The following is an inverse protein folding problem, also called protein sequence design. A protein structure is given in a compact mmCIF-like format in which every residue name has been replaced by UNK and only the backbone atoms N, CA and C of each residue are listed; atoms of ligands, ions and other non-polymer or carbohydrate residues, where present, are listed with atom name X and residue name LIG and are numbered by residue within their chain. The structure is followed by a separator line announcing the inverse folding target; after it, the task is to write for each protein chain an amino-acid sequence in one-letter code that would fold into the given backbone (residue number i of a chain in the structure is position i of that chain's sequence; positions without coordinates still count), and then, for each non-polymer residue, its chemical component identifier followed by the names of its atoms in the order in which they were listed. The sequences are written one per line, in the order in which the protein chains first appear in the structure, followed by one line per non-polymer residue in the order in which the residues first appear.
data_IF_100895236384
#
_entry.id   IF_100895236384
#
_cell.length_a   1.000
_cell.length_b   1.000
_cell.length_c   1.000
_cell.angle_alpha   90.00
_cell.angle_beta   90.00
_cell.angle_gamma   90.00
#
_symmetry.space_group_name_H-M   'P 1'
#
loop_
_entity.id
_entity.type
_entity.pdbx_description
1 polymer ?
#
# COMPACT_ATOMS: atom_id res chain seq x y z
N UNK A 1 -3.16 -4.53 -9.46
CA UNK A 1 -4.42 -4.46 -8.49
C UNK A 1 -4.49 -5.29 -7.54
N UNK A 2 -4.65 -4.91 -6.14
CA UNK A 2 -5.40 -6.20 -5.10
C UNK A 2 -6.21 -5.40 -4.43
N UNK A 3 -7.02 -6.49 -3.48
CA UNK A 3 -7.64 -5.84 -2.48
C UNK A 3 -7.48 -5.75 -1.55
N UNK A 4 -6.26 -5.95 -0.83
CA UNK A 4 -5.97 -6.73 0.50
C UNK A 4 -5.91 -7.88 1.31
N UNK A 5 -7.05 -8.36 0.95
CA UNK A 5 -7.50 -9.91 1.17
C UNK A 5 -6.30 -11.20 0.89
N UNK A 6 -5.79 -11.64 1.95
CA UNK A 6 -4.61 -12.36 1.50
C UNK A 6 -5.74 -13.75 1.43
N UNK A 7 -5.11 -14.48 0.08
CA UNK A 7 -5.40 -15.61 0.09
C UNK A 7 -4.43 -16.37 0.38
N UNK A 8 -3.25 -16.48 0.95
CA UNK A 8 -2.87 -18.17 1.60
C UNK A 8 -1.13 -17.39 1.81
N UNK A 9 -0.54 -18.10 2.75
CA UNK A 9 1.02 -17.60 2.97
C UNK A 9 1.57 -18.81 2.25
N UNK A 10 2.81 -18.18 2.03
CA UNK A 10 3.83 -19.05 1.56
C UNK A 10 5.26 -18.73 2.35
N UNK A 11 6.16 -19.69 1.42
CA UNK A 11 7.54 -19.11 2.01
C UNK A 11 8.65 -18.29 0.98
N UNK A 12 9.17 -17.34 1.61
CA UNK A 12 10.20 -16.61 0.50
C UNK A 12 11.14 -16.70 0.76
N UNK A 13 11.92 -17.61 -0.46
CA UNK A 13 13.62 -17.65 -0.45
C UNK A 13 14.35 -16.65 -1.34
N UNK A 14 15.21 -16.56 -1.53
CA UNK A 14 16.41 -16.23 -2.21
C UNK A 14 16.56 -16.30 -3.17
N UNK A 15 16.51 -16.06 -4.96
CA UNK A 15 16.68 -17.03 -5.72
C UNK A 15 17.32 -15.64 -7.02
N UNK A 16 18.99 -15.72 -7.11
CA UNK A 16 19.67 -14.98 -7.80
C UNK A 16 19.41 -13.18 -7.39
N UNK A 17 18.98 -12.79 -8.55
CA UNK A 17 18.62 -10.75 -8.02
C UNK A 17 16.99 -11.20 -7.64
N UNK A 18 16.41 -11.91 -7.56
CA UNK A 18 15.12 -12.34 -7.01
C UNK A 18 14.54 -12.80 -6.15
N UNK A 19 13.18 -13.46 -6.02
CA UNK A 19 12.87 -14.31 -4.78
C UNK A 19 12.16 -15.76 -5.36
N UNK A 20 12.00 -16.25 -5.35
CA UNK A 20 11.55 -17.75 -5.05
C UNK A 20 10.08 -17.99 -4.21
N UNK A 21 9.25 -17.86 -4.25
CA UNK A 21 8.10 -17.79 -3.32
C UNK A 21 7.68 -19.35 -3.69
N UNK A 22 7.37 -19.99 -2.65
CA UNK A 22 6.97 -21.51 -2.15
C UNK A 22 5.74 -21.74 -1.47
N UNK A 23 4.21 -22.25 -1.75
CA UNK A 23 3.27 -22.18 -0.76
C UNK A 23 2.27 -23.34 -1.85
N UNK A 24 1.12 -22.75 -0.93
CA UNK A 24 -0.63 -23.57 -1.67
C UNK A 24 -0.62 -22.65 -3.21
N UNK A 25 -0.35 -22.73 -3.88
CA UNK A 25 -0.86 -22.10 -5.37
C UNK A 25 -1.81 -22.23 -5.68
N UNK A 26 -2.88 -23.39 -5.33
CA UNK A 26 -4.02 -23.70 -5.62
C UNK A 26 -5.05 -22.29 -5.18
N UNK A 27 -4.71 -21.97 -4.04
CA UNK A 27 -5.24 -21.12 -3.21
C UNK A 27 -5.29 -20.04 -3.87
N UNK A 28 -4.53 -19.70 -4.89
CA UNK A 28 -4.18 -18.27 -5.60
C UNK A 28 -4.90 -18.49 -7.20
N UNK A 29 -5.45 -19.68 -7.64
CA UNK A 29 -6.30 -19.81 -9.02
C UNK A 29 -5.07 -20.37 -9.54
N UNK A 30 -5.50 -20.46 -11.21
CA UNK A 30 -4.46 -20.68 -12.14
C UNK A 30 -3.08 -19.37 -12.54
N UNK A 31 -2.20 -20.00 -12.55
CA UNK A 31 -1.27 -18.62 -12.92
C UNK A 31 -0.78 -18.79 -13.84
N UNK A 32 -0.15 -17.77 -14.15
CA UNK A 32 0.61 -18.08 -15.73
C UNK A 32 1.79 -16.86 -15.50
N UNK A 33 2.55 -17.10 -16.65
CA UNK A 33 4.16 -16.29 -16.70
C UNK A 33 3.25 -14.50 -17.15
N UNK A 34 3.98 -13.98 -16.34
CA UNK A 34 3.59 -12.43 -16.38
C UNK A 34 2.59 -11.79 -15.41
N UNK A 35 2.11 -13.01 -14.40
CA UNK A 35 0.51 -12.64 -13.83
C UNK A 35 1.20 -11.56 -12.61
N UNK A 36 0.67 -10.78 -11.89
CA UNK A 36 1.34 -10.25 -10.71
C UNK A 36 0.36 -10.43 -9.68
N UNK A 37 1.72 -10.76 -8.26
CA UNK A 37 0.79 -11.50 -7.37
C UNK A 37 1.32 -10.35 -6.54
N UNK A 38 0.85 -10.02 -4.97
CA UNK A 38 1.08 -9.00 -4.19
C UNK A 38 1.99 -10.23 -3.24
N UNK A 39 3.31 -10.23 -3.07
CA UNK A 39 3.86 -10.93 -1.68
C UNK A 39 4.39 -10.10 -0.66
N UNK A 40 3.78 -10.21 0.24
CA UNK A 40 3.87 -9.35 1.50
C UNK A 40 2.98 -7.78 0.83
N UNK A 41 2.24 -7.30 0.21
CA UNK A 41 2.05 -6.32 -0.13
C UNK A 41 2.64 -5.53 -1.25
N UNK A 42 3.84 -6.11 -1.73
CA UNK A 42 4.93 -6.13 -3.19
C UNK A 42 4.33 -6.76 -4.24
N UNK A 43 3.87 -6.03 -5.30
CA UNK A 43 3.59 -6.64 -6.40
C UNK A 43 4.72 -7.34 -7.35
N UNK A 44 4.69 -8.26 -7.19
CA UNK A 44 5.69 -9.34 -8.10
C UNK A 44 5.20 -9.98 -9.66
N UNK A 45 5.77 -9.56 -10.60
CA UNK A 45 5.16 -10.26 -11.60
C UNK A 45 5.95 -12.08 -11.68
N UNK A 46 5.33 -12.84 -11.94
CA UNK A 46 5.80 -14.04 -11.94
C UNK A 46 6.64 -14.55 -13.24
N UNK A 47 8.04 -14.38 -13.41
CA UNK A 47 8.98 -15.32 -14.37
C UNK A 47 8.86 -16.35 -14.39
N UNK A 48 9.02 -16.90 -13.67
CA UNK A 48 8.71 -18.90 -14.10
C UNK A 48 7.69 -19.33 -12.95
N UNK A 49 7.23 -20.56 -13.43
CA UNK A 49 6.33 -21.34 -12.24
C UNK A 49 7.39 -22.47 -12.31
N UNK A 50 7.69 -22.76 -10.93
CA UNK A 50 8.75 -23.99 -10.85
C UNK A 50 8.17 -24.82 -9.21
N UNK A 51 7.80 -26.30 -9.49
CA UNK A 51 7.49 -26.98 -8.75
C UNK A 51 6.46 -26.46 -7.95
N UNK A 52 6.26 -26.42 -6.78
CA UNK A 52 5.37 -25.43 -5.75
C UNK A 52 5.07 -24.14 -5.51
N UNK A 53 5.77 -23.57 -6.52
CA UNK A 53 6.13 -22.19 -6.31
C UNK A 53 6.41 -21.17 -7.69
N UNK A 54 6.83 -20.41 -7.43
CA UNK A 54 6.86 -19.19 -8.54
C UNK A 54 8.14 -18.48 -8.12
N UNK A 55 8.91 -17.89 -9.44
CA UNK A 55 10.12 -17.37 -9.44
C UNK A 55 9.63 -15.82 -9.76
N UNK A 56 9.62 -14.46 -9.45
CA UNK A 56 9.92 -13.22 -9.64
C UNK A 56 11.23 -12.67 -9.82
N UNK A 57 11.68 -11.59 -10.55
CA UNK A 57 12.50 -10.39 -10.04
C UNK A 57 12.32 -9.29 -10.06
N UNK A 58 13.15 -8.86 -8.74
CA UNK A 58 12.94 -7.76 -7.93
C UNK A 58 13.91 -7.05 -8.15
N UNK A 59 13.76 -5.64 -8.14
CA UNK A 59 14.57 -4.38 -8.07
C UNK A 59 15.26 -4.31 -7.18
N UNK A 60 16.57 -3.64 -7.20
CA UNK A 60 17.24 -3.46 -5.75
C UNK A 60 16.45 -2.24 -5.04
N UNK A 61 15.95 -1.40 -5.42
CA UNK A 61 14.83 -0.37 -5.33
C UNK A 61 14.10 -0.70 -4.21
N UNK A 62 13.25 -2.30 -4.69
CA UNK A 62 11.87 -2.53 -4.54
C UNK A 62 12.72 -3.68 -2.76
N UNK A 63 14.18 -4.07 -2.98
CA UNK A 63 14.37 -5.04 -1.90
C UNK A 63 15.06 -3.83 -0.59
N UNK A 64 15.45 -2.70 -0.80
CA UNK A 64 15.82 -1.79 -0.31
C UNK A 64 14.52 -0.85 0.41
N UNK A 65 13.32 -0.77 -0.34
CA UNK A 65 12.36 -0.44 0.52
C UNK A 65 11.26 -1.21 1.03
N UNK A 66 11.21 -2.37 1.45
CA UNK A 66 10.80 -3.42 1.54
C UNK A 66 11.32 -4.75 2.51
N UNK A 67 10.22 -5.28 3.30
CA UNK A 67 10.90 -6.28 4.38
C UNK A 67 11.15 -7.22 3.32
N UNK A 68 11.10 -7.14 2.07
CA UNK A 68 11.59 -8.29 0.98
C UNK A 68 12.88 -9.14 1.43
N UNK A 69 13.57 -8.34 1.54
CA UNK A 69 15.06 -9.07 1.56
C UNK A 69 15.53 -9.88 2.87
N UNK A 70 15.13 -9.52 4.21
CA UNK A 70 15.11 -10.07 4.75
C UNK A 70 15.08 -11.57 4.92
N UNK A 71 13.33 -11.42 4.55
CA UNK A 71 12.83 -12.17 4.57
C UNK A 71 12.97 -13.48 3.84
N UNK A 72 13.44 -13.26 2.65
CA UNK A 72 14.27 -14.11 1.47
C UNK A 72 15.53 -14.73 2.30
N UNK A 73 16.45 -14.31 2.69
CA UNK A 73 17.97 -14.73 3.58
C UNK A 73 17.26 -15.71 4.26
N UNK A 74 16.23 -15.45 5.51
CA UNK A 74 15.62 -16.13 6.34
C UNK A 74 14.96 -17.18 6.31
N UNK A 75 14.50 -17.22 4.57
CA UNK A 75 13.13 -18.63 4.46
C UNK A 75 12.06 -17.82 5.08
N UNK A 76 11.50 -16.70 5.54
CA UNK A 76 10.56 -16.26 5.81
C UNK A 76 8.99 -16.27 5.20
N UNK A 77 7.85 -16.70 5.89
CA UNK A 77 6.89 -16.38 5.70
C UNK A 77 5.80 -15.26 4.95
N UNK A 78 5.40 -15.27 3.92
CA UNK A 78 4.44 -13.81 3.56
C UNK A 78 3.23 -14.52 2.86
N UNK A 79 2.32 -13.20 3.22
CA UNK A 79 1.34 -12.66 2.67
C UNK A 79 1.23 -12.97 1.05
N UNK A 80 -0.03 -13.66 0.15
CA UNK A 80 -0.07 -14.03 -1.08
C UNK A 80 -1.59 -13.42 -1.31
N UNK A 81 -1.90 -12.33 -2.66
CA UNK A 81 -2.78 -12.48 -3.10
C UNK A 81 -2.67 -12.18 -4.69
N UNK A 82 -3.38 -12.76 -5.29
CA UNK A 82 -3.64 -12.89 -6.85
C UNK A 82 -4.28 -11.70 -7.38
N UNK A 83 -3.69 -10.89 -8.40
CA UNK A 83 -4.07 -9.82 -8.95
C UNK A 83 -5.64 -9.64 -9.24
N UNK A 84 -6.58 -8.73 -8.33
CA UNK A 84 -7.83 -8.45 -8.99
C UNK A 84 -8.01 -9.21 -9.96
N UNK A 85 -9.32 -9.31 -10.52
CA UNK A 85 -10.14 -9.45 -11.78
C UNK A 85 -11.14 -8.40 -11.82
N UNK A 86 -11.64 -8.25 -13.16
CA UNK A 86 -12.81 -7.39 -12.92
C UNK A 86 -14.12 -8.17 -12.68
N UNK A 87 -14.49 -9.38 -12.75
CA UNK A 87 -15.68 -9.62 -12.23
C UNK A 87 -15.97 -10.21 -10.41
N UNK A 88 -14.17 -9.81 -9.84
CA UNK A 88 -14.19 -10.36 -8.24
C UNK A 88 -14.61 -8.88 -7.30
N UNK A 89 -15.17 -9.51 -6.19
CA UNK A 89 -15.28 -8.49 -5.36
C UNK A 89 -14.37 -7.56 -4.41
N UNK A 90 -14.12 -6.67 -4.83
CA UNK A 90 -13.44 -5.33 -3.65
C UNK A 90 -13.73 -5.46 -2.38
N UNK A 91 -13.58 -6.59 -1.27
CA UNK A 91 -14.06 -6.70 0.43
C UNK A 91 -12.52 -6.08 0.62
N UNK A 92 -11.55 -5.30 0.13
CA UNK A 92 -10.71 -4.75 0.87
C UNK A 92 -11.04 -3.10 0.82
N UNK A 93 -9.69 -2.44 0.21
CA UNK A 93 -9.30 -1.23 -0.18
C UNK A 93 -8.90 -1.62 -1.37
N UNK A 94 -8.89 -0.45 -2.45
CA UNK A 94 -7.62 -0.77 -3.46
C UNK A 94 -6.59 -0.86 -3.26
N UNK A 95 -6.04 -1.44 -3.27
CA UNK A 95 -4.22 -2.02 -2.78
C UNK A 95 -3.68 -1.97 -4.34
N UNK A 96 -2.36 -1.00 -4.50
CA UNK A 96 -1.88 -1.00 -5.80
C UNK A 96 -0.79 -2.12 -5.82
N UNK A 97 0.22 -2.45 -4.67
CA UNK A 97 1.35 -3.58 -4.30
C UNK A 97 2.62 -2.60 -4.88
N UNK A 98 2.16 -1.39 -4.37
CA UNK A 98 3.58 -0.08 -4.66
C UNK A 98 3.86 0.31 -2.84
N UNK A 99 4.15 -0.53 -2.10
CA UNK A 99 5.33 -0.07 -0.59
C UNK A 99 5.54 1.19 -0.71
N UNK A 100 4.85 2.06 0.41
CA UNK A 100 5.28 3.50 0.29
C UNK A 100 6.72 3.55 1.37
N UNK A 101 6.72 2.07 2.31
CA UNK A 101 7.52 2.25 3.25
C UNK A 101 7.43 1.46 4.45
N UNK A 102 8.13 0.91 5.38
CA UNK A 102 8.27 0.68 6.41
C UNK A 102 7.45 1.05 7.67
N UNK A 103 7.02 -0.04 8.76
CA UNK A 103 6.88 0.10 9.75
C UNK A 103 7.07 -0.53 10.90
N UNK A 104 7.31 -0.03 12.19
CA UNK A 104 7.34 -0.96 13.11
C UNK A 104 6.52 -1.44 14.29
N UNK A 105 6.43 -2.66 14.74
CA UNK A 105 5.31 -3.04 15.52
C UNK A 105 5.90 -2.81 16.64
N UNK A 106 5.21 -1.90 17.41
CA UNK A 106 5.39 -1.43 18.90
C UNK A 106 4.53 -1.78 20.01
N UNK A 107 3.22 -2.68 19.78
CA UNK A 107 2.82 -3.57 20.27
C UNK A 107 1.42 -4.47 19.95
N UNK A 108 1.42 -5.32 20.70
CA UNK A 108 0.59 -6.73 20.31
C UNK A 108 -0.09 -6.92 21.36
N UNK A 109 -1.27 -6.36 21.47
CA UNK A 109 -2.09 -6.97 23.06
C UNK A 109 -3.30 -7.73 22.25
N UNK A 110 -3.42 -8.89 22.79
CA UNK A 110 -4.62 -9.81 22.88
C UNK A 110 -5.73 -8.80 23.79
N UNK A 111 -6.90 -9.25 22.98
CA UNK A 111 -8.35 -8.25 23.71
C UNK A 111 -9.20 -9.33 23.50
N UNK A 112 -10.11 -9.59 24.14
CA UNK A 112 -11.38 -10.40 23.73
C UNK A 112 -12.22 -10.75 22.97
N UNK A 113 -11.87 -10.11 21.99
CA UNK A 113 -12.81 -9.94 20.36
C UNK A 113 -11.53 -9.95 19.44
N UNK A 114 -10.60 -9.89 19.61
CA UNK A 114 -9.42 -9.00 18.89
C UNK A 114 -7.97 -8.86 19.14
N UNK A 115 -6.89 -8.38 18.67
CA UNK A 115 -5.72 -7.77 18.88
C UNK A 115 -5.82 -6.87 18.69
N UNK A 116 -5.37 -6.02 19.22
CA UNK A 116 -4.35 -4.50 19.54
C UNK A 116 -3.61 -4.52 18.87
N UNK A 117 -3.04 -4.24 17.84
CA UNK A 117 -1.74 -3.86 17.07
C UNK A 117 -1.36 -2.78 16.78
N UNK A 118 0.10 -2.20 17.70
CA UNK A 118 0.37 -0.88 17.62
C UNK A 118 1.45 -0.92 16.61
N UNK A 119 1.51 0.18 15.55
CA UNK A 119 2.09 0.43 14.58
C UNK A 119 2.85 1.75 14.61
N UNK A 120 4.53 1.74 14.37
CA UNK A 120 5.32 3.12 14.26
C UNK A 120 5.45 3.21 13.00
N UNK A 121 5.46 5.00 12.56
CA UNK A 121 6.11 4.98 11.03
C UNK A 121 6.68 6.16 10.96
N UNK A 122 7.50 6.42 10.12
CA UNK A 122 7.40 7.75 9.96
C UNK A 122 6.44 8.99 9.67
N UNK A 123 6.36 10.25 10.17
CA UNK A 123 5.49 10.61 10.46
C UNK A 123 5.35 11.88 8.64
N UNK A 124 6.68 12.24 8.52
CA UNK A 124 6.67 13.18 7.42
C UNK A 124 6.36 12.19 6.09
N UNK A 125 6.43 10.81 6.07
CA UNK A 125 6.25 10.27 5.22
C UNK A 125 5.20 9.59 4.91
N UNK A 126 4.58 8.51 6.20
CA UNK A 126 3.26 8.02 6.05
C UNK A 126 2.40 8.26 6.97
N UNK A 127 2.78 8.91 8.05
CA UNK A 127 1.95 9.51 9.01
C UNK A 127 0.64 10.26 8.81
N UNK A 128 1.17 11.56 7.71
CA UNK A 128 0.23 12.56 7.62
C UNK A 128 -0.41 12.27 6.88
N UNK A 129 -0.91 10.79 6.49
CA UNK A 129 -1.97 10.10 5.21
C UNK A 129 -3.01 9.64 6.65
N UNK A 130 -2.50 9.35 7.82
CA UNK A 130 -3.36 8.69 9.48
C UNK A 130 -4.36 9.43 9.38
N UNK A 131 -5.50 8.83 9.49
CA UNK A 131 -6.87 9.02 10.35
C UNK A 131 -7.62 8.23 10.75
N UNK A 132 -7.91 7.92 11.76
CA UNK A 132 -9.44 7.12 12.70
C UNK A 132 -9.87 6.42 11.54
N UNK A 133 -10.47 5.72 11.23
CA UNK A 133 -11.25 5.27 10.29
C UNK A 133 -10.57 4.62 8.82
N UNK A 134 -9.56 5.57 8.71
CA UNK A 134 -8.78 4.91 7.02
C UNK A 134 -8.58 3.41 6.96
N UNK A 135 -8.40 3.57 5.65
CA UNK A 135 -7.85 1.92 5.29
C UNK A 135 -6.01 2.25 5.35
N UNK A 136 -5.37 0.81 5.66
CA UNK A 136 -3.97 1.03 4.93
C UNK A 136 -3.57 -0.28 4.95
N UNK A 137 -2.55 -1.00 3.83
CA UNK A 137 -2.43 -2.14 4.03
C UNK A 137 -1.07 -2.36 4.70
N UNK A 138 -1.03 -3.33 5.76
CA UNK A 138 -0.18 -3.89 6.36
C UNK A 138 0.70 -4.98 5.83
N UNK A 139 1.86 -5.31 5.10
CA UNK A 139 2.35 -6.64 4.49
C UNK A 139 1.09 -7.03 3.54
N UNK A 140 0.47 -6.27 2.94
CA UNK A 140 -0.41 -6.67 2.35
C UNK A 140 -2.20 -6.71 2.80
N UNK A 141 -2.24 -6.66 3.61
CA UNK A 141 -3.16 -6.76 4.62
C UNK A 141 -3.85 -5.98 4.46
N UNK A 142 -5.35 -5.89 3.97
CA UNK A 142 -6.53 -4.37 3.89
C UNK A 142 -6.92 -4.00 5.48
N UNK A 143 -6.56 -3.17 6.40
CA UNK A 143 -6.98 -2.98 7.68
C UNK A 143 -7.52 -1.41 8.18
N UNK A 144 -8.29 -1.18 8.80
CA UNK A 144 -9.14 -0.09 9.07
C UNK A 144 -8.21 0.40 10.45
N UNK A 145 -7.46 1.41 10.34
CA UNK A 145 -7.04 2.24 11.75
C UNK A 145 -8.27 2.58 12.34
N UNK A 146 -8.13 1.63 13.71
CA UNK A 146 -8.95 2.45 15.02
C UNK A 146 -8.42 3.76 15.63
N UNK A 147 -7.34 4.32 15.00
CA UNK A 147 -6.69 5.79 16.00
C UNK A 147 -5.32 6.18 15.51
N UNK A 148 -4.95 6.79 15.71
CA UNK A 148 -3.71 7.19 15.34
C UNK A 148 -3.29 8.59 16.12
N UNK A 149 -1.69 8.47 16.44
CA UNK A 149 -1.44 9.89 17.23
C UNK A 149 -1.62 11.21 16.55
N UNK A 150 -1.20 12.61 17.11
CA UNK A 150 -2.03 13.92 16.28
C UNK A 150 -0.39 13.85 15.16
N UNK A 151 0.38 13.42 15.45
CA UNK A 151 1.53 13.63 14.74
C UNK A 151 1.78 12.55 13.28
N UNK A 152 0.73 11.67 14.13
CA UNK A 152 1.08 10.20 12.90
C UNK A 152 2.40 9.69 12.92
N UNK A 153 2.89 9.49 14.26
CA UNK A 153 4.42 8.78 14.19
C UNK A 153 3.95 7.30 14.66
N UNK A 154 2.73 6.93 15.43
CA UNK A 154 2.01 5.65 15.53
C UNK A 154 0.58 5.72 15.60
N UNK A 155 0.18 4.51 14.71
CA UNK A 155 -1.27 4.26 15.17
C UNK A 155 -1.68 2.96 15.78
N UNK A 156 -2.83 2.70 15.48
CA UNK A 156 -3.22 1.21 16.00
C UNK A 156 -4.15 0.83 15.12
N UNK A 157 -4.52 -0.52 15.01
CA UNK A 157 -5.38 -1.49 14.46
C UNK A 157 -6.25 -2.55 15.39
N UNK A 158 -7.61 -2.48 15.41
CA UNK A 158 -8.33 -3.78 16.07
C UNK A 158 -8.11 -5.37 15.23
N UNK A 159 -7.81 -6.08 15.10
CA UNK A 159 -7.38 -7.14 14.55
C UNK A 159 -8.50 -8.44 14.55
N UNK A 160 -9.40 -8.67 13.88
CA UNK A 160 -10.07 -10.06 14.30
C UNK A 160 -9.38 -11.24 14.16
N UNK A 161 -9.67 -12.19 14.64
CA UNK A 161 -9.23 -13.41 14.81
C UNK A 161 -8.84 -14.03 14.12
N UNK A 162 -10.22 -14.06 12.90
CA UNK A 162 -10.09 -14.38 11.52
C UNK A 162 -9.16 -13.98 10.78
N UNK A 163 -8.44 -12.52 10.54
CA UNK A 163 -7.24 -11.82 9.86
C UNK A 163 -5.82 -12.27 10.25
N UNK A 164 -6.40 -12.69 11.65
CA UNK A 164 -4.74 -12.51 12.68
C UNK A 164 -4.12 -14.18 12.44
N UNK A 165 -5.14 -15.21 12.23
CA UNK A 165 -4.72 -16.32 12.16
C UNK A 165 -4.41 -17.06 10.81
N UNK A 166 -5.07 -16.52 9.74
CA UNK A 166 -4.91 -16.76 8.60
C UNK A 166 -3.69 -15.73 7.45
N UNK A 167 -3.50 -15.34 8.32
CA UNK A 167 -2.54 -14.03 7.73
C UNK A 167 -0.89 -14.43 8.37
N UNK A 168 0.15 -13.76 7.95
CA UNK A 168 1.12 -13.38 8.36
C UNK A 168 1.70 -13.18 10.18
N UNK A 169 0.71 -12.19 10.18
CA UNK A 169 0.19 -11.60 11.77
C UNK A 169 0.12 -12.54 12.77
N UNK A 170 0.76 -13.97 12.54
CA UNK A 170 0.19 -14.67 13.75
C UNK A 170 1.99 -15.19 13.88
N UNK A 171 2.67 -14.61 13.40
CA UNK A 171 4.31 -15.43 13.46
C UNK A 171 5.22 -14.15 13.91
N UNK A 172 4.27 -12.45 13.58
CA UNK A 172 5.03 -11.26 14.57
C UNK A 172 5.32 -11.04 15.71
N UNK A 173 6.11 -10.08 16.30
CA UNK A 173 6.71 -9.77 17.21
C UNK A 173 6.81 -8.04 17.46
N UNK A 174 6.79 -8.06 18.93
CA UNK A 174 7.58 -6.30 18.83
C UNK A 174 8.63 -6.46 18.18
N UNK A 175 9.13 -5.08 17.83
CA UNK A 175 10.27 -5.26 16.80
C UNK A 175 10.09 -5.43 15.15
N UNK A 176 9.39 -6.27 15.23
CA UNK A 176 9.61 -6.75 13.45
C UNK A 176 8.63 -5.56 12.58
N UNK A 177 9.26 -5.78 11.22
CA UNK A 177 9.04 -4.39 10.44
C UNK A 177 8.45 -5.03 9.47
N UNK A 178 7.16 -4.56 8.95
CA UNK A 178 5.84 -4.57 8.08
C UNK A 178 5.86 -3.64 7.09
N UNK A 179 5.64 -4.12 5.69
CA UNK A 179 5.31 -3.13 4.71
C UNK A 179 4.20 -2.65 4.71
N UNK A 180 4.05 -0.71 4.41
CA UNK A 180 3.38 -0.23 4.47
C UNK A 180 2.98 0.32 2.84
N UNK A 181 1.65 0.26 2.83
CA UNK A 181 0.99 1.10 1.84
C UNK A 181 -0.60 2.17 2.46
N UNK A 182 -0.34 2.99 1.84
CA UNK A 182 -0.86 4.28 2.13
C UNK A 182 -2.41 3.80 1.15
N UNK A 183 -3.31 4.33 1.37
CA UNK A 183 -4.42 4.27 0.39
C UNK A 183 -4.37 5.27 -0.36
N UNK A 184 -4.40 4.71 -1.79
CA UNK A 184 -4.14 5.75 -3.10
C UNK A 184 -5.21 6.90 -3.00
N UNK A 185 -6.11 7.32 -2.72
CA UNK A 185 -6.99 8.52 -2.59
C UNK A 185 -6.54 8.98 -1.65
N UNK A 186 -5.65 8.57 -0.22
CA UNK A 186 -5.13 9.85 0.51
C UNK A 186 -4.18 10.66 -0.17
N UNK A 187 -3.00 10.16 -1.07
CA UNK A 187 -2.41 10.07 -1.94
C UNK A 187 -2.18 11.20 -3.14
N UNK A 188 -3.73 10.98 -3.46
CA UNK A 188 -4.28 11.65 -4.77
C UNK A 188 -4.81 12.64 -4.03
N UNK A 189 -5.59 12.80 -3.47
CA UNK A 189 -6.28 13.95 -2.81
C UNK A 189 -5.42 15.15 -2.22
N UNK A 190 -4.02 14.32 -1.44
CA UNK A 190 -3.40 15.07 -1.58
C UNK A 190 -2.27 16.01 -2.52
N UNK A 191 -1.76 15.58 -3.69
CA UNK A 191 -1.60 15.89 -4.68
C UNK A 191 -2.57 16.55 -5.39
N UNK A 192 -3.98 16.61 -5.43
CA UNK A 192 -4.36 17.70 -6.36
C UNK A 192 -4.84 18.73 -5.27
N UNK A 193 -4.17 18.92 -4.00
CA UNK A 193 -4.86 19.75 -2.95
C UNK A 193 -3.76 20.49 -3.25
N UNK A 194 -2.28 20.34 -2.94
CA UNK A 194 -1.16 20.91 -3.02
C UNK A 194 -1.15 21.63 -4.63
N UNK A 195 -1.85 21.16 -5.74
CA UNK A 195 -1.65 21.65 -7.20
C UNK A 195 -2.46 23.07 -7.06
N UNK A 196 -3.99 23.00 -6.53
CA UNK A 196 -4.83 23.85 -6.26
C UNK A 196 -4.04 25.28 -5.30
N UNK A 197 -3.54 24.73 -4.40
CA UNK A 197 -3.00 25.89 -3.24
C UNK A 197 -1.58 26.56 -3.93
N UNK A 198 -0.86 25.94 -5.10
CA UNK A 198 -0.26 26.54 -6.19
C UNK A 198 -0.63 27.62 -6.68
N UNK A 199 -1.75 27.16 -7.38
CA UNK A 199 -2.98 28.21 -8.48
C UNK A 199 -2.95 29.13 -7.82
N UNK A 200 -3.53 29.23 -6.08
CA UNK A 200 -3.81 30.59 -5.90
C UNK A 200 -2.86 31.38 -5.00
N UNK A 201 -1.37 30.80 -5.59
CA UNK A 201 -0.66 32.17 -5.15
C UNK A 201 -0.15 33.28 -6.08
N UNK A 202 -0.75 34.45 -5.70
CA UNK A 202 0.02 35.61 -6.79
C UNK A 202 1.50 35.44 -6.76
N UNK A 203 1.83 35.40 -8.57
CA UNK A 203 2.97 35.36 -8.44
C UNK A 203 3.70 36.78 -8.36
N UNK A 204 4.68 37.02 -7.44
CA UNK A 204 4.81 38.06 -7.18
C UNK A 204 5.93 38.89 -8.48
N UNK A 205 4.85 39.81 -8.75
CA UNK A 205 5.20 40.65 -9.99
C UNK A 205 6.71 41.04 -10.35
N UNK A 206 7.41 39.95 -11.13
CA UNK A 206 8.81 40.46 -11.74
C UNK A 206 8.63 41.48 -13.26
N UNK A 207 9.53 42.04 -13.55
CA UNK A 207 9.31 43.04 -14.68
C UNK A 207 8.44 42.50 -15.81
N UNK A 208 7.34 42.99 -16.21
CA UNK A 208 6.28 42.27 -17.82
C UNK A 208 7.66 42.58 -18.92
N UNK A 209 7.83 41.86 -19.37
CA UNK A 209 8.00 41.74 -21.05
C UNK A 209 6.65 42.20 -22.01
N UNK A 210 6.94 42.61 -23.09
CA UNK A 210 6.02 43.22 -23.61
C UNK A 210 5.32 42.02 -24.62
N UNK A 211 4.21 42.67 -25.10
CA UNK A 211 2.82 42.06 -25.32
C UNK A 211 2.85 41.11 -26.92
N UNK A 212 2.87 39.76 -26.89
CA UNK A 212 2.61 39.37 -27.67
C UNK A 212 2.40 37.91 -27.74
N UNK A 213 0.96 37.49 -28.31
CA UNK A 213 0.12 36.44 -28.50
C UNK A 213 -0.73 35.84 -27.65
N UNK A 214 -2.16 36.15 -28.27
CA UNK A 214 -3.03 35.40 -26.84
C UNK A 214 -3.20 33.82 -27.03
N UNK A 215 -3.26 33.52 -26.23
CA UNK A 215 -3.83 32.52 -25.60
C UNK A 215 -4.90 32.20 -24.37
N UNK A 216 -5.95 31.94 -24.52
CA UNK A 216 -6.92 32.05 -23.39
C UNK A 216 -6.84 31.64 -21.97
N UNK A 217 -6.35 32.13 -20.78
CA UNK A 217 -6.20 31.63 -19.56
C UNK A 217 -7.38 30.67 -19.14
N UNK A 218 -7.42 29.49 -18.81
CA UNK A 218 -8.17 28.40 -18.41
C UNK A 218 -8.67 28.93 -17.18
N UNK A 219 -10.15 29.74 -17.26
CA UNK A 219 -10.73 29.95 -15.75
C UNK A 219 -10.49 28.65 -14.79
N UNK A 220 -10.86 29.10 -13.51
CA UNK A 220 -10.95 28.06 -12.65
C UNK A 220 -12.26 27.78 -12.14
N UNK A 221 -12.57 26.02 -12.35
CA UNK A 221 -14.10 26.17 -11.83
C UNK A 221 -13.97 26.34 -10.60
N UNK A 222 -15.29 27.39 -10.78
CA UNK A 222 -15.90 28.23 -9.87
C UNK A 222 -17.34 27.65 -9.67
N UNK A 223 -17.90 27.50 -9.01
CA UNK A 223 -19.60 26.94 -8.47
C UNK A 223 -20.12 28.20 -9.10
N UNK A 224 -19.73 29.48 -9.61
CA UNK A 224 -20.85 29.76 -10.66
C UNK A 224 -20.58 29.59 -11.83
N UNK A 225 -19.29 29.19 -11.91
CA UNK A 225 -19.10 28.13 -13.85
C UNK A 225 -20.15 26.96 -13.45
N UNK A 226 -20.16 26.38 -12.77
CA UNK A 226 -20.70 25.02 -12.66
C UNK A 226 -22.56 25.07 -12.85
N UNK A 227 -22.74 26.66 -12.05
CA UNK A 227 -24.21 26.73 -12.68
C UNK A 227 -24.44 27.55 -13.81
N UNK A 228 -23.67 27.83 -14.63
CA UNK A 228 -23.74 28.58 -15.92
C UNK A 228 -24.35 27.20 -17.38
N UNK A 229 -22.99 25.77 -16.50
CA UNK A 229 -23.21 24.88 -17.37
C UNK A 229 -24.14 23.82 -17.11
N UNK A 230 -25.08 23.89 -16.11
CA UNK A 230 -26.16 23.39 -15.65
C UNK A 230 -26.31 22.18 -14.17
N UNK A 231 -25.38 22.43 -13.54
CA UNK A 231 -25.15 21.55 -12.25
C UNK A 231 -25.61 22.62 -11.10
#
# INVERSE_FOLDING_TARGET
MFTGLVRTMGRLQRWRSGVWVRGDLEALGPLALGDSIAVDGVCLTVSRLVGDGFQADVSEETLARTTLAPKADGGGWVNLEPALRLSDRLGGHLVSGHVDGQGEILGIQRQPASWRLEVGCNPQQQGRYLCEKASIALDGISLTLAGCDNDGSRFWIAVIPQTWITTTLQYRQVGDLLNLEIDLFAKYTERLLYAHGQAGRPQSSGPKPGPEGGSSPSQPISAAWLRTQGW
#
